data_IF_425812571316
#
_entry.id   IF_425812571316
#
_cell.length_a   1.000
_cell.length_b   1.000
_cell.length_c   1.000
_cell.angle_alpha   90.00
_cell.angle_beta   90.00
_cell.angle_gamma   90.00
#
_symmetry.space_group_name_H-M   'P 1'
#
loop_
_entity.id
_entity.type
_entity.pdbx_description
1 polymer ?
#
# COMPACT_ATOMS: atom_id res chain seq x y z
N UNK A 1 25.05 3.93 12.55
CA UNK A 1 24.05 3.33 13.27
C UNK A 1 23.84 2.46 12.33
N UNK A 2 23.63 0.61 13.11
CA UNK A 2 24.06 -0.49 12.65
C UNK A 2 22.32 -0.23 12.70
N UNK A 3 21.10 -0.04 11.52
CA UNK A 3 19.61 -0.03 11.53
C UNK A 3 19.86 -1.76 11.86
N UNK A 4 19.10 -2.24 12.50
CA UNK A 4 18.59 -3.60 12.52
C UNK A 4 16.81 -3.72 12.60
N UNK A 5 16.89 -3.26 10.87
CA UNK A 5 15.22 -3.56 10.12
C UNK A 5 14.72 -4.63 10.79
N UNK A 6 14.16 -5.03 11.73
CA UNK A 6 13.38 -6.17 11.80
C UNK A 6 12.05 -6.96 11.17
N UNK A 7 12.27 -7.45 10.50
CA UNK A 7 11.65 -8.61 9.52
C UNK A 7 10.19 -8.42 9.80
N UNK A 8 9.70 -8.50 10.71
CA UNK A 8 8.61 -8.23 11.61
C UNK A 8 8.10 -7.27 11.88
N UNK A 9 8.58 -6.30 11.29
CA UNK A 9 8.21 -4.68 11.56
C UNK A 9 7.91 -4.41 9.89
N UNK A 10 8.13 -5.44 8.91
CA UNK A 10 8.11 -4.75 7.99
C UNK A 10 6.83 -5.87 7.79
N UNK A 11 6.60 -6.81 7.99
CA UNK A 11 5.32 -8.01 8.28
C UNK A 11 3.99 -6.92 8.76
N UNK A 12 4.02 -6.44 8.98
CA UNK A 12 3.30 -5.21 10.77
C UNK A 12 3.03 -4.75 9.03
N UNK A 13 4.12 -3.69 8.77
CA UNK A 13 3.44 -2.29 7.98
C UNK A 13 2.52 -3.57 6.90
N UNK A 14 3.12 -4.10 5.91
CA UNK A 14 2.63 -4.94 5.14
C UNK A 14 0.64 -5.29 5.42
N UNK A 15 0.73 -6.18 6.65
CA UNK A 15 -0.68 -6.59 7.36
C UNK A 15 -1.36 -5.47 7.36
N UNK A 16 -0.84 -4.52 7.94
CA UNK A 16 -1.81 -3.15 8.63
C UNK A 16 -2.26 -2.56 7.18
N UNK A 17 -1.79 -2.57 5.97
CA UNK A 17 -1.77 -1.31 4.54
C UNK A 17 -2.81 -2.43 4.09
N UNK A 18 -2.74 -3.95 3.93
CA UNK A 18 -3.85 -5.22 3.53
C UNK A 18 -5.20 -5.02 4.26
N UNK A 19 -4.91 -4.68 5.50
CA UNK A 19 -6.22 -4.98 6.26
C UNK A 19 -7.14 -3.46 6.28
N UNK A 20 -6.54 -2.32 5.85
CA UNK A 20 -6.62 -1.21 5.83
C UNK A 20 -7.39 -1.27 4.37
N UNK A 21 -6.45 -1.53 3.81
CA UNK A 21 -6.66 -1.65 2.54
C UNK A 21 -7.91 -1.83 2.31
N UNK A 22 -8.35 -3.76 2.72
CA UNK A 22 -9.55 -3.94 2.13
C UNK A 22 -10.54 -3.37 2.78
N UNK A 23 -10.72 -2.36 4.38
CA UNK A 23 -11.74 -2.02 4.93
C UNK A 23 -12.29 -0.60 3.95
N UNK A 24 -10.90 -0.04 3.10
CA UNK A 24 -11.75 1.20 2.39
C UNK A 24 -12.28 0.15 1.02
N UNK A 25 -12.43 -1.13 0.77
CA UNK A 25 -13.08 -1.32 -0.49
C UNK A 25 -11.70 -1.66 -1.38
N UNK A 26 -10.66 -1.13 -1.17
CA UNK A 26 -9.54 -1.33 -2.42
C UNK A 26 -10.01 -3.05 -2.81
N UNK A 27 -10.31 -3.48 -3.96
CA UNK A 27 -10.02 -4.75 -4.50
C UNK A 27 -8.46 -5.62 -3.90
N UNK A 28 -8.84 -6.89 -3.94
CA UNK A 28 -7.70 -7.51 -3.11
C UNK A 28 -6.65 -7.23 -4.31
N UNK A 29 -7.24 -7.79 -6.08
CA UNK A 29 -6.02 -8.19 -6.69
C UNK A 29 -6.58 -6.84 -7.60
N UNK A 30 -5.67 -6.88 -8.48
CA UNK A 30 -5.58 -5.84 -9.68
C UNK A 30 -6.57 -6.40 -10.77
N UNK A 31 -7.44 -5.68 -11.78
CA UNK A 31 -7.95 -6.32 -12.57
C UNK A 31 -7.23 -7.25 -13.70
N UNK A 32 -7.90 -7.71 -14.33
CA UNK A 32 -6.91 -8.19 -16.17
C UNK A 32 -6.96 -7.35 -17.25
N UNK A 33 -6.30 -7.16 -17.98
CA UNK A 33 -4.84 -7.79 -17.91
C UNK A 33 -3.96 -6.93 -16.36
N UNK A 34 -3.12 -7.84 -15.66
CA UNK A 34 -2.48 -6.73 -14.57
C UNK A 34 -1.60 -6.66 -14.73
N UNK A 35 -1.05 -6.60 -15.67
CA UNK A 35 -0.32 -5.71 -16.17
C UNK A 35 -0.30 -3.96 -16.79
N UNK A 36 -1.48 -4.39 -17.51
CA UNK A 36 -1.77 -2.94 -18.09
C UNK A 36 -2.89 -2.30 -17.96
N UNK A 37 -3.52 -3.14 -16.14
CA UNK A 37 -4.10 -2.34 -15.63
C UNK A 37 -3.72 -1.41 -14.36
N UNK A 38 -3.70 0.07 -14.55
CA UNK A 38 -3.26 0.94 -13.15
C UNK A 38 -4.44 0.59 -12.20
N UNK A 39 -5.42 -0.07 -11.96
CA UNK A 39 -5.97 -0.51 -10.79
C UNK A 39 -5.78 -0.88 -9.55
N UNK A 40 -5.90 0.24 -8.47
CA UNK A 40 -5.36 0.44 -7.42
C UNK A 40 -5.97 -0.89 -6.57
N UNK A 41 -5.00 -2.38 -5.82
CA UNK A 41 -5.35 -3.03 -5.14
C UNK A 41 -4.93 -2.99 -3.80
N UNK A 42 -5.40 -3.63 -2.98
CA UNK A 42 -4.72 -4.28 -1.63
C UNK A 42 -3.48 -4.69 -1.57
N UNK A 43 -3.36 -5.52 -2.98
CA UNK A 43 -1.74 -5.94 -2.83
C UNK A 43 -1.12 -5.39 -4.02
N UNK A 44 -1.47 -4.56 -5.08
CA UNK A 44 -0.78 -3.33 -5.69
C UNK A 44 -1.68 -2.78 -6.31
N UNK A 45 -1.00 -1.36 -5.89
CA UNK A 45 0.84 -1.02 -5.50
C UNK A 45 0.21 -0.83 -3.95
N UNK A 46 -0.48 -1.35 -3.17
CA UNK A 46 -0.38 -0.68 -1.85
C UNK A 46 0.67 -1.45 -1.37
N UNK A 47 0.50 -2.49 -1.29
CA UNK A 47 1.32 -3.90 -0.41
C UNK A 47 2.75 -3.18 -0.72
N UNK A 48 2.98 -3.12 -1.99
CA UNK A 48 4.38 -2.13 -2.43
C UNK A 48 4.83 -1.88 -1.65
N UNK A 49 4.02 -0.34 -2.01
CA UNK A 49 4.51 0.54 -1.30
C UNK A 49 5.00 1.15 0.19
N UNK A 50 4.10 0.48 0.88
CA UNK A 50 3.99 0.05 2.39
C UNK A 50 5.41 -0.24 2.73
N UNK A 51 5.39 -1.47 2.21
CA UNK A 51 7.16 -2.01 2.20
C UNK A 51 8.21 -0.95 2.26
N UNK A 52 7.97 -0.20 1.31
CA UNK A 52 9.10 0.84 0.52
C UNK A 52 9.05 2.03 1.46
N UNK A 53 7.77 2.30 2.11
CA UNK A 53 8.00 3.45 2.74
C UNK A 53 8.55 3.10 4.43
N UNK A 54 8.22 2.05 4.72
CA UNK A 54 8.79 1.78 5.86
C UNK A 54 9.98 1.49 5.52
N UNK A 55 10.36 0.70 5.04
CA UNK A 55 12.42 1.11 4.29
C UNK A 55 12.75 2.45 4.29
N UNK A 56 12.19 3.43 3.84
CA UNK A 56 12.71 4.33 3.99
C UNK A 56 12.50 5.41 5.44
N UNK A 57 11.39 5.14 5.78
CA UNK A 57 11.46 5.38 7.28
C UNK A 57 11.96 5.05 8.33
N UNK A 58 12.55 3.47 8.03
CA UNK A 58 13.71 3.38 8.82
C UNK A 58 14.79 3.61 8.72
N UNK A 59 15.36 4.06 7.24
CA UNK A 59 16.84 4.70 7.30
C UNK A 59 17.27 6.25 7.44
N UNK A 60 15.88 6.80 7.73
CA UNK A 60 15.84 7.81 8.74
C UNK A 60 16.17 8.08 9.95
N UNK A 61 16.18 6.58 10.49
CA UNK A 61 16.34 6.69 12.15
C UNK A 61 14.83 6.03 12.81
N UNK A 62 13.72 5.93 12.24
CA UNK A 62 12.85 5.68 12.85
C UNK A 62 12.15 4.31 12.75
N UNK A 63 12.35 3.81 13.71
CA UNK A 63 11.78 1.94 13.67
C UNK A 63 10.85 2.17 14.58
N UNK A 64 10.26 0.35 14.61
CA UNK A 64 9.94 -0.23 15.82
C UNK A 64 8.41 -0.81 15.28
N UNK A 65 7.54 -1.22 15.76
CA UNK A 65 6.39 -2.08 15.47
C UNK A 65 5.02 -0.46 14.78
N UNK A 66 5.13 0.87 16.07
CA UNK A 66 4.42 1.88 16.10
C UNK A 66 4.73 2.46 15.02
N UNK A 67 5.73 2.46 14.06
CA UNK A 67 6.30 3.21 13.18
C UNK A 67 5.84 2.44 11.67
N UNK A 68 6.19 0.96 11.80
CA UNK A 68 5.66 0.11 11.03
C UNK A 68 4.21 0.19 11.11
N UNK A 69 3.20 0.12 11.81
CA UNK A 69 1.64 0.36 11.74
C UNK A 69 1.70 1.74 11.35
N UNK A 70 2.01 3.02 11.61
CA UNK A 70 1.58 3.82 11.23
C UNK A 70 2.07 4.01 9.61
N UNK A 71 3.11 3.84 9.02
CA UNK A 71 3.53 3.43 8.12
C UNK A 71 2.49 2.41 7.17
N UNK A 72 2.41 1.58 7.37
CA UNK A 72 0.98 1.02 6.63
C UNK A 72 -0.26 1.27 6.43
N UNK A 73 -0.32 1.97 7.79
CA UNK A 73 -2.37 2.76 7.83
C UNK A 73 -1.47 3.84 6.75
N UNK A 74 -1.05 5.09 6.78
CA UNK A 74 -0.70 6.21 5.70
C UNK A 74 -0.36 5.59 4.56
N UNK A 75 -0.06 4.69 4.04
CA UNK A 75 0.19 4.18 2.63
C UNK A 75 -0.95 3.56 2.03
N UNK A 76 -2.24 2.93 3.18
CA UNK A 76 -3.28 2.20 2.33
C UNK A 76 -4.53 3.74 2.34
N UNK A 77 -3.99 4.55 2.89
CA UNK A 77 -5.07 6.30 3.28
C UNK A 77 -4.55 6.72 1.75
N UNK A 78 -2.90 6.45 1.53
CA UNK A 78 -2.23 7.60 0.04
C UNK A 78 -3.28 6.41 -1.01
N UNK A 79 -3.32 5.08 -0.76
CA UNK A 79 -3.52 4.58 -2.43
C UNK A 79 -4.58 4.64 -2.99
N UNK A 80 -5.65 5.01 -1.62
CA UNK A 80 -6.86 5.18 -1.74
C UNK A 80 -7.62 6.69 -2.00
N UNK A 81 -7.08 7.74 -1.45
CA UNK A 81 -7.10 9.10 -1.53
C UNK A 81 -6.78 9.82 -2.50
N UNK A 82 -5.50 9.51 -2.68
CA UNK A 82 -4.33 10.19 -3.88
C UNK A 82 -4.00 9.30 -5.08
N UNK A 83 -3.67 8.24 -4.69
CA UNK A 83 -3.18 7.62 -5.67
C UNK A 83 -4.25 7.00 -7.04
N UNK A 84 -5.59 6.30 -6.51
CA UNK A 84 -6.59 6.70 -7.36
C UNK A 84 -7.38 7.60 -8.14
N UNK A 85 -6.66 8.78 -7.53
CA UNK A 85 -7.27 10.19 -8.17
C UNK A 85 -5.82 10.52 -9.24
N UNK A 86 -4.94 10.01 -9.63
CA UNK A 86 -3.41 10.37 -10.12
C UNK A 86 -3.58 9.36 -11.22
N UNK A 87 -4.00 8.49 -10.51
CA UNK A 87 -3.63 6.88 -12.09
C UNK A 87 -4.45 7.00 -12.83
N UNK A 88 -4.95 6.66 -14.07
CA UNK A 88 -5.67 6.49 -15.05
C UNK A 88 -6.51 5.42 -14.49
N UNK A 89 -8.23 5.41 -14.90
CA UNK A 89 -8.69 4.13 -13.93
C UNK A 89 -8.84 3.88 -15.81
N UNK A 90 -8.51 2.03 -15.45
CA UNK A 90 -9.15 1.48 -17.21
C UNK A 90 -10.24 1.78 -18.05
N UNK A 91 -10.61 2.14 -19.32
CA UNK A 91 -11.50 2.18 -20.18
C UNK A 91 -12.93 1.35 -19.90
N UNK A 92 -12.96 0.40 -18.93
CA UNK A 92 -13.73 -1.12 -18.88
C UNK A 92 -14.60 -0.65 -17.64
N UNK A 93 -14.41 0.69 -16.61
CA UNK A 93 -15.45 0.81 -15.66
C UNK A 93 -16.47 2.12 -16.03
N UNK A 94 -16.48 2.62 -17.25
CA UNK A 94 -17.08 3.84 -17.54
C UNK A 94 -18.82 3.36 -17.81
N UNK A 95 -18.78 1.84 -17.97
CA UNK A 95 -20.04 1.57 -18.49
C UNK A 95 -20.81 0.37 -17.14
N UNK A 96 -20.42 1.14 -16.42
CA UNK A 96 -20.93 0.28 -14.74
C UNK A 96 -21.48 1.71 -13.91
N UNK A 97 -21.97 2.54 -14.58
CA UNK A 97 -22.92 3.64 -14.01
C UNK A 97 -23.99 3.68 -14.58
#
# INVERSE_FOLDING_TARGET
>A
MIIHANVFSYLIALVAALILGLVLRLPLLPDKPIRNSWTISAVFPTAVLSIGFYAMVSELGYQGYIVALTTGIVTALFAKFILEKIVPIPEGDEKRE
#
